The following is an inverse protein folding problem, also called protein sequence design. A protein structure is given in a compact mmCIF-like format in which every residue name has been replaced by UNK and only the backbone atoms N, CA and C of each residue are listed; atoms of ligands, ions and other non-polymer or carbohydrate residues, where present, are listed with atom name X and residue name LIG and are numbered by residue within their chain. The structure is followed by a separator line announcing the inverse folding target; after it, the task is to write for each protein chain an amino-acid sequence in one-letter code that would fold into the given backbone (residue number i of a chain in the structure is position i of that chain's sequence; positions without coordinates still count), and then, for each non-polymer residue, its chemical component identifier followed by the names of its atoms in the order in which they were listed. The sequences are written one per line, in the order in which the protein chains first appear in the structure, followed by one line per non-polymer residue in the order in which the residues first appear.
data_IF_018337632345
#
_entry.id   IF_018337632345
#
_cell.length_a   1.000
_cell.length_b   1.000
_cell.length_c   1.000
_cell.angle_alpha   90.00
_cell.angle_beta   90.00
_cell.angle_gamma   90.00
#
_symmetry.space_group_name_H-M   'P 1'
#
loop_
_entity.id
_entity.type
_entity.pdbx_description
1 polymer ?
#
# COMPACT_ATOMS: atom_id res chain seq x y z
N UNK A 1 2.33 29.50 0.99
CA UNK A 1 1.83 28.55 -0.19
C UNK A 1 0.52 28.42 1.45
N UNK A 2 -0.73 28.50 0.54
CA UNK A 2 -1.82 28.04 1.87
C UNK A 2 -2.16 26.47 1.69
N UNK A 3 -2.00 25.95 3.21
CA UNK A 3 -2.61 24.28 3.31
C UNK A 3 -3.22 23.81 2.04
N UNK A 4 -4.49 24.28 1.70
CA UNK A 4 -5.30 24.07 0.70
C UNK A 4 -4.50 23.98 -0.66
N UNK A 5 -3.92 25.08 -0.92
CA UNK A 5 -3.21 24.85 -2.64
C UNK A 5 -2.05 23.57 -2.33
N UNK A 6 -1.22 23.24 -1.55
CA UNK A 6 -0.31 22.70 -1.30
C UNK A 6 -1.04 21.40 -1.17
N UNK A 7 -2.34 20.68 -0.72
CA UNK A 7 -2.70 19.54 -0.83
C UNK A 7 -3.22 19.51 -2.03
N UNK A 8 -3.87 20.15 -2.68
CA UNK A 8 -4.24 20.28 -3.99
C UNK A 8 -3.09 20.12 -5.33
N UNK A 9 -1.94 20.28 -4.87
CA UNK A 9 -1.00 19.98 -5.64
C UNK A 9 0.34 19.26 -5.76
N UNK A 10 0.00 18.19 -4.49
CA UNK A 10 1.10 17.42 -4.51
C UNK A 10 -0.35 15.63 -4.25
N UNK A 11 0.66 14.84 -4.57
CA UNK A 11 0.24 13.85 -4.67
C UNK A 11 0.90 12.68 -3.15
N UNK A 12 0.29 12.02 -2.46
CA UNK A 12 0.78 11.61 -1.14
C UNK A 12 0.38 10.34 -0.96
N UNK A 13 0.97 9.28 -0.71
CA UNK A 13 0.97 7.98 -0.06
C UNK A 13 0.71 8.44 1.58
N UNK A 14 -0.34 8.12 2.33
CA UNK A 14 -0.98 8.03 4.03
C UNK A 14 -0.38 6.49 4.25
N UNK A 15 0.46 6.33 4.67
CA UNK A 15 1.07 4.76 5.28
C UNK A 15 0.54 4.25 6.74
N UNK A 16 -0.54 3.57 7.12
CA UNK A 16 -0.72 3.23 8.73
C UNK A 16 0.34 2.07 9.01
N UNK A 17 1.32 2.57 9.79
CA UNK A 17 2.24 1.16 10.15
C UNK A 17 1.86 1.68 11.68
N UNK A 18 1.50 1.74 12.31
CA UNK A 18 1.15 1.83 13.62
C UNK A 18 0.59 0.67 14.11
N UNK A 19 0.45 0.03 15.33
CA UNK A 19 0.03 -0.77 16.34
C UNK A 19 1.09 -1.10 17.17
N UNK A 20 0.58 -2.23 17.66
CA UNK A 20 1.42 -2.96 18.91
C UNK A 20 2.16 -4.18 18.93
N UNK A 21 1.50 -4.37 17.38
CA UNK A 21 2.75 -5.75 16.92
C UNK A 21 2.68 -6.93 18.04
N UNK A 22 1.89 -6.90 18.43
CA UNK A 22 1.89 -8.06 19.40
C UNK A 22 1.65 -9.70 19.00
N UNK A 23 2.27 -9.84 17.62
CA UNK A 23 2.09 -10.94 16.75
C UNK A 23 3.66 -11.32 16.53
N UNK A 24 4.08 -10.02 16.83
CA UNK A 24 5.73 -9.61 15.88
C UNK A 24 6.30 -8.83 17.06
N UNK A 25 6.98 -9.16 18.65
CA UNK A 25 6.73 -7.82 19.58
C UNK A 25 8.73 -7.24 18.92
N UNK A 26 9.47 -7.93 18.37
CA UNK A 26 10.48 -8.25 17.84
C UNK A 26 10.51 -6.61 17.11
N UNK A 27 9.63 -6.59 16.11
CA UNK A 27 9.65 -5.62 15.18
C UNK A 27 8.83 -4.12 15.57
N UNK A 28 8.60 -4.51 16.94
CA UNK A 28 7.73 -3.29 17.24
C UNK A 28 8.06 -1.71 17.49
N UNK A 29 9.36 -1.84 18.23
CA UNK A 29 10.10 -0.73 17.78
C UNK A 29 10.28 -0.07 16.27
N UNK A 30 10.39 -0.95 15.42
CA UNK A 30 10.91 -0.36 14.37
C UNK A 30 9.33 -0.09 13.18
N UNK A 31 8.22 -0.82 13.51
CA UNK A 31 7.16 -0.92 13.11
C UNK A 31 7.20 -2.07 12.18
N UNK A 32 5.62 -2.70 11.34
CA UNK A 32 6.34 -3.83 10.90
C UNK A 32 6.22 -3.92 9.15
N UNK A 33 6.45 -2.26 8.63
CA UNK A 33 6.37 -2.15 7.44
C UNK A 33 7.94 -2.26 7.16
N UNK A 34 8.97 -2.37 8.32
CA UNK A 34 10.19 -2.24 7.89
C UNK A 34 11.21 -4.03 8.15
N UNK A 35 9.72 -4.89 8.07
CA UNK A 35 10.09 -5.90 8.68
C UNK A 35 10.83 -6.59 7.15
N UNK A 36 11.64 -7.30 7.07
CA UNK A 36 12.87 -7.98 6.16
C UNK A 36 11.33 -9.15 5.50
N UNK A 37 11.75 -8.33 4.03
CA UNK A 37 11.02 -9.64 3.31
C UNK A 37 12.39 -10.12 2.54
N UNK A 38 12.88 -11.59 2.61
CA UNK A 38 13.68 -12.40 1.44
C UNK A 38 12.88 -12.92 0.14
N UNK A 39 12.88 -11.24 -0.66
CA UNK A 39 12.53 -11.59 -2.06
C UNK A 39 13.78 -11.78 -2.80
N UNK A 40 13.64 -12.99 -4.01
CA UNK A 40 15.08 -13.24 -4.81
C UNK A 40 14.28 -12.54 -5.70
N UNK A 41 14.67 -11.49 -6.65
CA UNK A 41 14.28 -10.61 -7.24
C UNK A 41 15.64 -9.90 -8.30
N UNK A 42 16.78 -10.72 -8.47
CA UNK A 42 17.98 -10.00 -8.64
C UNK A 42 17.93 -9.60 -10.27
N UNK A 43 17.31 -10.27 -10.86
CA UNK A 43 17.13 -9.80 -12.14
C UNK A 43 16.28 -8.15 -12.26
N UNK A 44 15.89 -7.67 -11.19
CA UNK A 44 15.19 -6.48 -11.20
C UNK A 44 16.29 -5.38 -9.99
N UNK A 45 17.40 -5.99 -9.66
CA UNK A 45 18.06 -5.08 -8.34
C UNK A 45 17.72 -4.99 -7.42
N UNK A 46 16.60 -5.94 -7.37
CA UNK A 46 16.23 -5.75 -5.36
C UNK A 46 17.58 -7.38 -4.65
N UNK A 47 17.39 -6.99 -3.24
CA UNK A 47 18.50 -7.21 -2.88
C UNK A 47 17.59 -8.18 -1.29
N UNK A 48 18.19 -9.07 -0.55
CA UNK A 48 18.01 -9.74 0.38
C UNK A 48 17.19 -9.30 1.35
N UNK A 49 17.84 -7.88 1.57
CA UNK A 49 17.22 -6.57 3.02
C UNK A 49 16.61 -6.02 2.62
N UNK A 50 15.91 -6.02 1.53
CA UNK A 50 14.62 -5.32 1.39
C UNK A 50 13.50 -5.55 2.81
N UNK A 51 13.43 -4.19 2.86
CA UNK A 51 11.68 -4.09 3.51
C UNK A 51 10.50 -4.66 3.14
N UNK A 52 9.26 -4.45 3.93
CA UNK A 52 8.14 -4.44 3.33
C UNK A 52 7.48 -3.44 2.40
N UNK A 53 7.94 -2.49 2.96
CA UNK A 53 7.81 -0.25 2.16
C UNK A 53 8.47 -1.19 0.67
N UNK A 54 10.11 -1.40 1.06
CA UNK A 54 10.62 -1.10 -0.62
C UNK A 54 10.28 -2.34 -1.50
N UNK A 55 9.43 -2.74 -1.24
CA UNK A 55 8.44 -3.99 -2.11
C UNK A 55 7.07 -3.34 -2.21
N UNK A 56 6.51 -3.00 -1.69
CA UNK A 56 5.56 -1.67 -1.84
C UNK A 56 5.62 -0.46 -2.28
N UNK A 57 6.42 -0.05 -1.89
CA UNK A 57 6.64 0.95 -2.35
C UNK A 57 6.42 1.58 -4.22
N UNK A 58 6.80 0.69 -4.92
CA UNK A 58 6.81 0.63 -6.38
C UNK A 58 5.31 0.57 -6.99
N UNK A 59 4.59 -0.66 -5.97
CA UNK A 59 2.98 -0.62 -6.30
C UNK A 59 2.69 0.95 -5.71
N UNK A 60 2.88 1.31 -5.12
CA UNK A 60 1.97 2.50 -4.62
C UNK A 60 2.19 3.97 -5.41
N UNK A 61 3.70 3.98 -6.30
CA UNK A 61 3.84 4.40 -6.92
C UNK A 61 3.62 4.67 -8.13
N UNK A 62 3.01 3.51 -8.70
CA UNK A 62 2.55 3.32 -9.93
C UNK A 62 0.96 3.28 -9.96
N UNK A 63 0.49 2.99 -8.78
CA UNK A 63 -0.92 3.32 -8.21
C UNK A 63 -1.38 4.95 -8.69
N UNK A 64 -0.28 5.60 -7.58
CA UNK A 64 -0.12 7.47 -8.12
C UNK A 64 -0.30 7.94 -9.37
N UNK A 65 0.75 7.40 -10.23
CA UNK A 65 1.20 7.77 -11.06
C UNK A 65 0.01 7.78 -12.03
N UNK A 66 -0.99 6.50 -12.28
CA UNK A 66 -2.11 5.90 -13.26
C UNK A 66 -3.17 7.08 -12.51
N UNK A 67 -3.93 7.12 -11.11
CA UNK A 67 -4.63 8.04 -11.10
C UNK A 67 -4.70 9.21 -11.20
N UNK A 68 -5.95 9.70 -11.63
CA UNK A 68 -6.25 11.00 -12.22
C UNK A 68 -5.99 12.24 -11.16
N UNK A 69 -5.88 13.35 -11.94
CA UNK A 69 -5.35 14.44 -11.36
C UNK A 69 -6.60 14.77 -9.86
N UNK A 70 -7.49 14.58 -9.72
CA UNK A 70 -8.21 14.57 -9.12
C UNK A 70 -8.26 13.74 -7.33
N UNK A 71 -7.21 12.51 -7.70
CA UNK A 71 -7.27 11.74 -6.50
C UNK A 71 -5.69 12.00 -6.26
N UNK A 72 -5.39 12.69 -4.80
CA UNK A 72 -4.52 13.37 -4.55
C UNK A 72 -3.63 12.44 -3.17
N UNK A 73 -4.59 11.63 -2.65
CA UNK A 73 -4.04 10.81 -1.39
C UNK A 73 -4.51 9.38 -2.12
N UNK A 74 -3.35 8.23 -1.28
CA UNK A 74 -3.45 6.89 -1.52
C UNK A 74 -3.45 6.47 -0.06
N UNK A 75 -4.44 6.17 0.79
CA UNK A 75 -4.14 5.17 2.14
C UNK A 75 -3.93 3.82 1.84
N UNK A 76 -2.59 3.39 2.50
CA UNK A 76 -2.48 1.87 2.39
C UNK A 76 -2.20 1.38 3.95
N UNK A 77 -2.26 0.55 4.40
CA UNK A 77 -1.87 -0.39 4.94
C UNK A 77 -0.21 -0.68 5.42
N UNK A 78 0.31 -0.66 6.57
CA UNK A 78 1.60 -1.19 6.63
C UNK A 78 2.00 -2.10 6.38
N UNK A 79 0.82 -3.34 6.96
CA UNK A 79 1.38 -5.07 7.53
C UNK A 79 0.43 -5.54 6.41
N UNK A 80 0.16 -5.14 4.96
CA UNK A 80 0.32 -5.89 3.74
C UNK A 80 1.13 -5.92 3.02
N UNK A 81 1.32 -7.22 2.33
CA UNK A 81 1.86 -7.33 1.35
C UNK A 81 0.93 -7.60 0.17
N UNK A 82 1.05 -6.48 -0.92
CA UNK A 82 -0.19 -6.31 -1.69
C UNK A 82 1.13 -7.00 -3.33
N UNK A 83 0.05 -8.27 -3.98
CA UNK A 83 1.19 -8.90 -5.15
C UNK A 83 -0.58 -8.64 -6.08
N UNK A 84 0.42 -8.06 -7.35
CA UNK A 84 -0.36 -8.10 -8.59
C UNK A 84 0.27 -8.59 -9.77
N UNK A 85 -0.25 -9.94 -10.46
CA UNK A 85 0.00 -10.49 -11.50
C UNK A 85 -0.20 -10.24 -12.73
N UNK A 86 -1.32 -8.82 -12.86
CA UNK A 86 -1.33 -8.21 -14.17
C UNK A 86 -1.37 -6.44 -14.03
N UNK A 87 -1.01 -5.90 -15.13
CA UNK A 87 -1.29 -4.57 -14.92
C UNK A 87 -2.07 -3.67 -14.12
N UNK A 88 -2.00 -2.69 -13.63
CA UNK A 88 -3.22 -1.79 -12.98
C UNK A 88 -3.91 -1.28 -14.01
N UNK A 89 -5.04 -1.99 -14.01
CA UNK A 89 -6.26 -1.12 -14.57
C UNK A 89 -6.14 0.30 -14.45
N UNK A 90 -6.87 1.11 -15.88
CA UNK A 90 -6.86 2.89 -15.45
C UNK A 90 -8.03 2.89 -13.87
N UNK A 91 -7.62 3.91 -13.60
CA UNK A 91 -8.31 3.98 -12.60
C UNK A 91 -9.40 4.92 -12.48
N UNK A 92 -10.68 4.52 -12.06
CA UNK A 92 -11.49 6.05 -12.34
C UNK A 92 -11.54 7.50 -11.81
N UNK A 93 -12.23 8.49 -12.08
CA UNK A 93 -12.17 9.50 -11.51
C UNK A 93 -13.51 9.56 -10.86
N UNK A 94 -13.10 9.29 -9.37
CA UNK A 94 -14.40 9.73 -8.57
C UNK A 94 -13.82 10.39 -7.13
N UNK A 95 -14.34 10.45 -6.30
CA UNK A 95 -14.05 11.26 -4.89
C UNK A 95 -13.26 10.26 -4.21
N UNK A 96 -13.60 8.81 -4.31
CA UNK A 96 -13.15 7.74 -3.46
C UNK A 96 -12.96 6.53 -4.38
N UNK A 97 -12.01 5.71 -4.63
CA UNK A 97 -11.94 4.50 -4.95
C UNK A 97 -10.98 3.26 -4.03
N UNK A 98 -11.92 2.40 -4.07
CA UNK A 98 -11.36 1.51 -3.51
C UNK A 98 -10.78 0.00 -3.90
N UNK A 99 -9.54 -0.54 -3.49
CA UNK A 99 -9.35 -1.24 -4.11
C UNK A 99 -9.84 -2.73 -3.57
N UNK A 100 -10.55 -3.78 -4.07
CA UNK A 100 -10.63 -4.80 -3.22
C UNK A 100 -10.31 -6.25 -3.69
N UNK A 101 -10.58 -7.16 -3.26
CA UNK A 101 -10.06 -8.75 -3.52
C UNK A 101 -11.06 -9.17 -3.25
N UNK A 102 -11.07 -10.35 -4.31
CA UNK A 102 -12.29 -11.38 -4.19
C UNK A 102 -11.95 -12.15 -3.45
N UNK A 103 -12.61 -12.69 -2.08
CA UNK A 103 -12.03 -13.55 -1.63
C UNK A 103 -13.55 -14.47 -1.23
N UNK A 104 -13.15 -15.81 -0.45
CA UNK A 104 -13.85 -16.52 -0.36
C UNK A 104 -14.49 -16.19 0.83
N UNK A 105 -16.07 -16.76 1.01
CA UNK A 105 -16.92 -16.09 1.84
C UNK A 105 -16.00 -16.70 3.31
N UNK A 106 -16.33 -17.54 3.45
CA UNK A 106 -15.50 -18.10 5.00
C UNK A 106 -14.39 -17.10 5.46
N UNK A 107 -13.11 -17.16 4.63
CA UNK A 107 -12.29 -15.84 4.43
C UNK A 107 -12.48 -14.27 5.00
N UNK A 108 -13.56 -13.86 4.15
CA UNK A 108 -14.14 -12.92 4.25
C UNK A 108 -14.84 -12.06 4.88
N UNK A 109 -16.06 -13.05 5.47
CA UNK A 109 -16.29 -12.80 7.07
C UNK A 109 -15.32 -12.60 8.27
N UNK A 110 -14.16 -12.47 7.92
CA UNK A 110 -12.87 -12.15 9.35
C UNK A 110 -12.61 -10.49 8.61
N UNK A 111 -12.89 -9.90 7.86
CA UNK A 111 -12.93 -8.59 7.36
C UNK A 111 -13.96 -7.75 7.03
N UNK A 112 -13.97 -6.29 6.67
CA UNK A 112 -14.75 -5.60 6.35
C UNK A 112 -14.93 -6.19 4.68
N UNK A 113 -15.56 -6.09 4.29
CA UNK A 113 -16.21 -6.66 3.19
C UNK A 113 -17.58 -5.22 2.46
N UNK A 114 -17.12 -5.19 1.09
CA UNK A 114 -18.09 -4.39 0.41
C UNK A 114 -19.29 -5.58 0.04
N UNK A 115 -20.46 -5.26 -0.42
CA UNK A 115 -21.73 -5.60 -0.42
C UNK A 115 -22.21 -5.01 -1.57
#
# INVERSE_FOLDING_TARGET
MCFDTWLAQHKRVLLHAGGQSRRLPAYAPSGKVFTPIPVFRWARGQRINQTLLDLQLPLYQDIMHKAPASLHTLIVSGDVLLRTTEALQDIPEADVVCYGLWADPVQASHHGVFL
#
